data_IF_506630094073
#
_entry.id   IF_506630094073
#
_cell.length_a   1.000
_cell.length_b   1.000
_cell.length_c   1.000
_cell.angle_alpha   90.00
_cell.angle_beta   90.00
_cell.angle_gamma   90.00
#
_symmetry.space_group_name_H-M   'P 1'
#
loop_
_entity.id
_entity.type
_entity.pdbx_description
1 polymer ?
#
# COMPACT_ATOMS: atom_id res chain seq x y z
N UNK A 1 -22.39 -10.95 4.42
CA UNK A 1 -20.74 -10.10 4.65
C UNK A 1 -21.92 -8.90 5.41
N UNK A 2 -21.79 -8.68 6.84
CA UNK A 2 -22.55 -7.34 7.35
C UNK A 2 -21.52 -6.28 7.50
N UNK A 3 -21.74 -5.17 6.99
CA UNK A 3 -20.61 -3.79 7.03
C UNK A 3 -21.41 -2.97 8.22
N UNK A 4 -20.12 -2.74 9.10
CA UNK A 4 -20.66 -1.88 9.95
C UNK A 4 -20.51 -0.33 9.86
N UNK A 5 -20.84 0.31 9.30
CA UNK A 5 -21.02 1.93 9.76
C UNK A 5 -20.45 2.82 10.76
N UNK A 6 -19.03 2.30 10.89
CA UNK A 6 -18.18 2.62 12.02
C UNK A 6 -17.98 4.51 11.44
N UNK A 7 -18.61 4.66 12.24
CA UNK A 7 -18.83 6.44 12.03
C UNK A 7 -17.63 6.98 11.59
N UNK A 8 -16.36 6.74 11.35
CA UNK A 8 -15.01 7.28 10.79
C UNK A 8 -13.94 6.24 10.65
N UNK A 9 -14.40 6.55 8.88
CA UNK A 9 -13.20 5.97 7.98
C UNK A 9 -11.93 6.59 8.11
N UNK A 10 -10.82 5.87 7.90
CA UNK A 10 -9.61 6.85 7.45
C UNK A 10 -9.08 6.40 6.25
N UNK A 11 -8.09 7.21 5.97
CA UNK A 11 -7.09 6.86 4.49
C UNK A 11 -6.12 6.46 4.83
N UNK A 12 -5.75 5.37 4.61
CA UNK A 12 -4.42 5.13 4.76
C UNK A 12 -3.74 4.80 3.24
N UNK A 13 -2.21 5.62 2.97
CA UNK A 13 -1.55 5.50 2.04
C UNK A 13 -0.21 5.05 2.35
N UNK A 14 -0.77 3.73 1.49
CA UNK A 14 0.64 2.87 1.98
C UNK A 14 1.94 2.85 0.26
N UNK A 15 3.07 3.31 1.26
CA UNK A 15 4.07 2.58 0.25
C UNK A 15 3.96 1.64 -0.55
N UNK A 16 4.61 1.03 -2.04
CA UNK A 16 4.72 0.23 -2.48
C UNK A 16 6.22 -0.37 -2.27
N UNK A 17 7.12 0.39 -2.96
CA UNK A 17 8.55 -0.28 -2.58
C UNK A 17 9.07 -0.52 -1.17
N UNK A 18 9.62 -1.52 -0.67
CA UNK A 18 10.46 -0.79 0.80
C UNK A 18 9.44 -1.47 1.45
N UNK A 19 8.30 -1.03 1.32
CA UNK A 19 6.50 -0.91 2.72
C UNK A 19 6.13 -2.14 2.12
N UNK A 20 5.34 -2.59 0.57
CA UNK A 20 4.59 -3.90 0.30
C UNK A 20 5.27 -4.70 0.10
N UNK A 21 6.83 -4.14 -0.80
CA UNK A 21 7.71 -4.95 -1.29
C UNK A 21 8.88 -5.07 -0.33
N UNK A 22 9.71 -6.15 -0.87
CA UNK A 22 10.83 -6.19 0.05
C UNK A 22 11.98 -5.34 -0.57
N UNK A 23 11.71 -4.16 -0.99
CA UNK A 23 12.68 -3.10 -1.70
C UNK A 23 13.62 -3.67 -2.82
N UNK A 24 12.77 -4.72 -3.64
CA UNK A 24 13.34 -5.15 -4.76
C UNK A 24 12.44 -4.64 -6.17
N UNK A 25 13.37 -3.51 -6.80
CA UNK A 25 13.17 -2.95 -7.97
C UNK A 25 12.68 -3.86 -9.04
N UNK A 26 11.49 -3.06 -9.29
CA UNK A 26 10.71 -4.11 -10.66
C UNK A 26 11.22 -4.64 -11.52
N UNK A 27 12.23 -3.73 -12.10
CA UNK A 27 13.09 -3.66 -13.46
C UNK A 27 14.19 -5.58 -13.54
N UNK A 28 14.47 -5.55 -12.76
CA UNK A 28 15.52 -6.60 -12.61
C UNK A 28 14.24 -8.13 -12.44
N UNK A 29 13.89 -8.20 -11.55
CA UNK A 29 12.76 -9.25 -11.34
C UNK A 29 11.33 -8.67 -10.23
N UNK A 30 10.55 -9.44 -10.44
CA UNK A 30 8.81 -9.55 -9.39
C UNK A 30 9.70 -9.19 -8.47
N UNK A 31 8.79 -7.98 -7.74
CA UNK A 31 8.97 -7.68 -6.53
C UNK A 31 8.52 -9.11 -5.59
N UNK A 32 9.34 -9.41 -4.54
CA UNK A 32 8.44 -10.36 -3.54
C UNK A 32 7.90 -9.83 -2.52
N UNK A 33 6.28 -10.03 -2.06
CA UNK A 33 5.89 -9.52 -1.07
C UNK A 33 6.05 -9.53 -0.03
N UNK A 34 6.04 -8.28 0.99
CA UNK A 34 6.21 -8.45 2.36
C UNK A 34 4.93 -8.50 3.18
N UNK A 35 4.91 -10.03 3.38
CA UNK A 35 3.45 -10.66 3.47
C UNK A 35 2.84 -9.71 5.23
N UNK A 36 3.77 -9.76 6.22
CA UNK A 36 3.50 -9.11 7.44
C UNK A 36 3.09 -7.54 6.61
N UNK A 37 3.44 -6.91 6.22
CA UNK A 37 2.54 -5.93 5.89
C UNK A 37 1.39 -5.62 5.36
N UNK A 38 1.23 -6.97 4.58
CA UNK A 38 0.54 -6.72 2.95
C UNK A 38 -0.56 -7.28 4.19
N UNK A 39 -0.49 -8.24 5.56
CA UNK A 39 -1.10 -8.66 6.51
C UNK A 39 -2.31 -7.47 7.33
N UNK A 40 -1.39 -6.69 7.56
CA UNK A 40 -1.67 -5.75 8.71
C UNK A 40 -2.85 -4.82 7.91
N UNK A 41 -2.48 -4.33 6.34
CA UNK A 41 -3.31 -3.57 5.14
C UNK A 41 -4.28 -4.24 5.12
N UNK A 42 -4.32 -5.46 5.23
CA UNK A 42 -5.57 -6.08 4.66
C UNK A 42 -6.56 -6.43 6.26
N UNK A 43 -5.92 -6.15 7.40
CA UNK A 43 -6.70 -5.87 8.72
C UNK A 43 -7.46 -4.23 8.42
N UNK A 44 -6.68 -3.75 8.16
CA UNK A 44 -7.17 -2.07 7.88
C UNK A 44 -9.16 -2.16 6.61
N UNK A 45 -8.23 -2.19 5.78
CA UNK A 45 -9.33 -2.72 4.81
C UNK A 45 -10.77 -3.41 5.24
N UNK A 46 -10.44 -4.42 5.90
CA UNK A 46 -12.19 -5.66 6.46
C UNK A 46 -12.31 -4.72 7.45
N UNK A 47 -11.59 -3.22 8.39
CA UNK A 47 -12.15 -2.77 9.61
C UNK A 47 -12.67 -1.72 8.62
N UNK A 48 -13.08 -1.39 7.30
CA UNK A 48 -13.56 -0.50 6.66
C UNK A 48 -12.99 0.80 6.32
N UNK A 49 -11.41 0.54 6.52
CA UNK A 49 -10.91 1.94 5.94
C UNK A 49 -10.54 1.81 4.13
N UNK A 50 -10.19 3.25 3.91
CA UNK A 50 -9.47 3.19 2.33
C UNK A 50 -8.25 3.05 2.62
N UNK A 51 -7.44 2.52 1.48
CA UNK A 51 -6.62 2.31 1.24
C UNK A 51 -6.39 3.01 -0.02
N UNK A 52 -5.19 3.29 -0.12
CA UNK A 52 -4.53 3.61 -1.25
C UNK A 52 -3.02 3.53 -1.24
N UNK A 53 -3.07 3.00 -2.96
CA UNK A 53 -1.32 3.03 -3.08
C UNK A 53 -0.28 3.87 -3.31
N UNK A 54 0.10 4.04 -2.62
CA UNK A 54 0.98 5.60 -2.72
C UNK A 54 2.27 5.63 -3.21
N UNK A 55 2.81 5.67 -4.46
CA UNK A 55 4.34 5.03 -4.96
C UNK A 55 4.81 6.07 -6.01
N UNK A 56 6.16 5.91 -5.81
CA UNK A 56 7.08 6.93 -6.20
C UNK A 56 7.38 6.22 -7.67
N UNK A 57 6.50 5.16 -8.05
CA UNK A 57 6.88 4.49 -9.51
C UNK A 57 6.06 5.68 -10.59
N UNK A 58 6.56 5.48 -12.08
CA UNK A 58 5.91 6.08 -13.20
C UNK A 58 4.62 5.38 -13.38
N UNK A 59 3.82 6.64 -13.69
CA UNK A 59 2.40 5.79 -14.37
C UNK A 59 2.55 4.46 -15.79
N UNK A 60 3.36 4.69 -16.27
CA UNK A 60 4.21 3.54 -17.49
C UNK A 60 4.02 2.58 -16.74
N UNK A 61 3.86 2.30 -15.37
CA UNK A 61 3.97 0.88 -14.88
C UNK A 61 2.96 0.88 -13.93
N UNK A 62 1.90 1.16 -14.43
CA UNK A 62 0.61 1.07 -13.71
C UNK A 62 -0.08 -0.65 -13.88
N UNK A 63 -0.20 -1.00 -14.85
CA UNK A 63 -0.55 -2.37 -15.26
C UNK A 63 0.16 -3.58 -14.38
N UNK A 64 1.50 -3.14 -14.61
CA UNK A 64 2.30 -3.96 -13.70
C UNK A 64 1.81 -4.12 -12.52
N UNK A 65 1.83 -3.08 -12.26
CA UNK A 65 1.79 -2.41 -10.70
C UNK A 65 0.39 -3.00 -10.19
N UNK A 66 -0.63 -2.77 -11.04
CA UNK A 66 -1.76 -3.51 -10.56
C UNK A 66 -2.09 -4.92 -10.67
N UNK A 67 -1.28 -5.35 -11.46
CA UNK A 67 -1.00 -6.68 -11.79
C UNK A 67 -0.77 -7.44 -10.56
N UNK A 68 0.55 -7.34 -10.19
CA UNK A 68 0.87 -7.58 -8.54
C UNK A 68 0.42 -7.32 -7.82
N UNK A 69 -0.46 -6.03 -7.58
CA UNK A 69 -0.96 -6.33 -6.28
C UNK A 69 -2.59 -7.19 -6.49
N UNK A 70 -3.06 -7.39 -7.67
CA UNK A 70 -3.76 -8.38 -7.59
C UNK A 70 -3.44 -10.25 -7.79
N UNK A 71 -2.44 -10.21 -7.99
CA UNK A 71 -1.22 -11.26 -7.93
C UNK A 71 -1.56 -11.56 -6.49
N UNK A 72 -0.85 -10.85 -5.79
CA UNK A 72 -0.75 -11.03 -4.15
C UNK A 72 -1.96 -10.69 -3.44
N UNK A 73 -2.97 -10.69 -3.85
CA UNK A 73 -4.71 -10.09 -3.22
C UNK A 73 -4.00 -9.26 -2.33
N UNK A 74 -3.35 -8.19 -2.69
CA UNK A 74 -3.43 -6.92 -1.74
C UNK A 74 -4.83 -6.23 -1.97
N UNK A 75 -5.13 -5.61 -1.17
CA UNK A 75 -6.76 -5.08 -1.35
C UNK A 75 -6.71 -3.65 -1.35
N UNK A 76 -6.92 -2.77 -2.75
CA UNK A 76 -6.93 -0.97 -2.79
C UNK A 76 -8.37 -0.63 -3.22
N UNK A 77 -8.45 0.71 -2.72
CA UNK A 77 -9.35 1.53 -2.95
C UNK A 77 -8.65 2.58 -4.50
N UNK A 78 -7.64 2.43 -4.21
CA UNK A 78 -7.35 3.68 -5.31
C UNK A 78 -5.51 3.41 -5.58
N UNK A 79 -5.11 3.63 -6.52
CA UNK A 79 -4.12 3.82 -7.24
C UNK A 79 -3.63 5.56 -7.37
N UNK A 80 -2.35 6.01 -6.48
CA UNK A 80 -1.44 7.30 -7.17
C UNK A 80 -0.32 7.24 -6.98
N UNK A 81 0.60 7.39 -8.25
CA UNK A 81 1.59 6.92 -8.98
C UNK A 81 2.53 8.44 -8.91
N UNK A 82 3.54 8.35 -9.52
CA UNK A 82 4.69 9.57 -9.34
C UNK A 82 4.72 10.52 -8.40
N UNK A 83 4.90 10.05 -7.10
CA UNK A 83 4.74 10.66 -5.77
C UNK A 83 5.76 11.23 -5.95
N UNK A 84 6.78 11.55 -6.63
CA UNK A 84 8.24 12.24 -6.51
C UNK A 84 9.65 11.39 -5.72
N UNK A 85 10.27 10.01 -6.41
CA UNK A 85 11.04 10.04 -5.68
C UNK A 85 11.96 10.69 -5.12
N UNK A 86 12.55 10.23 -4.10
CA UNK A 86 13.23 11.07 -2.78
C UNK A 86 13.72 10.32 -1.92
N UNK A 87 15.09 10.23 -1.72
CA UNK A 87 15.81 9.56 -0.59
C UNK A 87 15.13 9.48 1.17
N UNK A 88 14.28 10.60 1.40
CA UNK A 88 13.81 10.81 2.43
C UNK A 88 12.71 11.84 2.22
N UNK A 89 11.52 11.01 3.25
CA UNK A 89 10.26 11.98 3.36
C UNK A 89 10.05 12.63 4.85
N UNK A 90 9.77 13.53 5.13
CA UNK A 90 9.17 14.52 6.34
C UNK A 90 8.20 14.71 6.49
N UNK A 91 7.02 13.48 7.31
CA UNK A 91 6.15 13.92 7.32
C UNK A 91 5.42 13.47 8.19
N UNK A 92 4.32 14.69 8.90
CA UNK A 92 3.99 14.40 10.30
C UNK A 92 2.54 13.37 10.68
N UNK A 93 2.47 12.77 9.70
CA UNK A 93 1.20 11.74 9.38
C UNK A 93 2.04 10.53 9.23
N UNK A 94 3.44 10.41 9.00
CA UNK A 94 4.07 9.09 8.81
C UNK A 94 4.23 8.46 9.44
N UNK A 95 3.89 6.81 9.84
CA UNK A 95 3.66 5.71 10.97
C UNK A 95 4.35 4.42 10.14
N UNK A 96 5.34 4.42 11.43
CA UNK A 96 5.94 2.77 10.87
C UNK A 96 4.84 1.79 11.30
N UNK A 97 4.82 1.02 10.23
CA UNK A 97 3.64 -0.48 10.94
C UNK A 97 3.83 -0.81 12.09
N UNK A 98 4.55 -0.90 12.58
CA UNK A 98 4.53 -1.48 13.93
C UNK A 98 4.02 -0.43 14.79
N UNK A 99 3.22 0.45 14.32
CA UNK A 99 2.59 1.55 15.25
C UNK A 99 1.06 1.67 14.97
N UNK A 100 0.45 0.80 14.48
CA UNK A 100 -0.61 0.39 13.95
C UNK A 100 -1.76 -0.17 14.83
N UNK A 101 -2.58 0.48 15.25
CA UNK A 101 -3.47 0.17 16.32
C UNK A 101 -4.42 -0.68 15.13
N UNK A 102 -4.65 -2.04 15.75
CA UNK A 102 -5.75 -3.01 15.10
C UNK A 102 -6.98 -3.23 15.70
#
# INVERSE_FOLDING_TARGET
MEFDENGKREVYNFDLDGVLTNGEYFWEKEPTPNQDNISILRELYKAGNIIIIWTARQWELAPETVGWLIKNRVPFHGLYMAKGGSDHYIDDKNKSIDYIDL
#
